data_IF_804602811489
#
_entry.id   IF_804602811489
#
_cell.length_a   1.000
_cell.length_b   1.000
_cell.length_c   1.000
_cell.angle_alpha   90.00
_cell.angle_beta   90.00
_cell.angle_gamma   90.00
#
_symmetry.space_group_name_H-M   'P 1'
#
loop_
_entity.id
_entity.type
_entity.pdbx_description
1 polymer ?
#
# COMPACT_ATOMS: atom_id res chain seq x y z
N UNK A 1 25.60 -6.39 7.61
CA UNK A 1 24.70 -7.70 7.14
C UNK A 1 23.36 -6.51 7.14
N UNK A 2 22.93 -6.57 5.67
CA UNK A 2 21.71 -6.20 5.10
C UNK A 2 20.60 -6.21 6.13
N UNK A 3 20.07 -5.28 6.19
CA UNK A 3 18.61 -5.73 7.48
C UNK A 3 17.23 -5.24 6.51
N UNK A 4 16.36 -6.07 7.30
CA UNK A 4 15.24 -5.47 6.26
C UNK A 4 14.10 -5.05 6.78
N UNK A 5 12.98 -4.47 6.66
CA UNK A 5 12.32 -3.96 7.71
C UNK A 5 10.58 -4.49 6.55
N UNK A 6 9.80 -5.08 6.31
CA UNK A 6 8.73 -5.17 5.54
C UNK A 6 9.19 -5.55 4.26
N UNK A 7 10.22 -6.41 3.80
CA UNK A 7 10.99 -6.43 2.73
C UNK A 7 11.58 -5.48 1.95
N UNK A 8 11.50 -4.12 2.75
CA UNK A 8 12.54 -2.87 2.32
C UNK A 8 13.87 -2.91 2.96
N UNK A 9 14.78 -2.77 2.13
CA UNK A 9 16.47 -2.68 2.55
C UNK A 9 16.65 -1.37 3.86
N UNK A 10 16.88 -1.20 5.13
CA UNK A 10 16.87 -0.64 5.84
C UNK A 10 18.74 -0.59 6.60
N UNK A 11 19.09 1.02 6.85
CA UNK A 11 20.24 0.92 7.35
C UNK A 11 19.77 1.48 9.24
N UNK A 12 20.43 0.71 9.87
CA UNK A 12 20.23 0.52 11.36
C UNK A 12 20.70 2.00 11.53
N UNK A 13 20.50 3.32 12.37
CA UNK A 13 21.22 4.48 12.72
C UNK A 13 21.56 4.27 14.42
N UNK A 14 20.59 3.68 15.01
CA UNK A 14 20.87 3.36 16.73
C UNK A 14 20.04 2.37 17.30
N UNK A 15 20.08 1.76 18.33
CA UNK A 15 19.48 1.03 18.73
C UNK A 15 18.77 1.92 20.32
N UNK A 16 18.07 1.20 21.07
CA UNK A 16 17.65 1.96 22.23
C UNK A 16 16.49 0.79 22.86
N UNK A 17 16.30 1.17 24.30
CA UNK A 17 15.49 0.44 24.94
C UNK A 17 15.03 1.20 25.58
N UNK A 18 13.17 0.45 25.32
CA UNK A 18 12.58 1.08 26.33
C UNK A 18 11.43 0.28 26.79
N UNK A 19 11.06 0.34 28.35
CA UNK A 19 10.33 -0.71 28.88
C UNK A 19 10.55 -1.78 28.78
N UNK A 20 11.78 -2.47 28.53
CA UNK A 20 12.15 -3.40 28.28
C UNK A 20 11.78 -4.40 26.89
N UNK A 21 12.03 -3.57 26.03
CA UNK A 21 11.66 -3.70 24.41
C UNK A 21 13.05 -3.07 24.26
N UNK A 22 13.22 -3.59 23.03
CA UNK A 22 14.63 -3.23 21.79
C UNK A 22 13.54 -2.67 20.78
N UNK A 23 14.39 -1.27 20.54
CA UNK A 23 14.45 -0.65 19.33
C UNK A 23 15.47 -0.22 18.31
N UNK A 24 15.17 -0.42 16.96
CA UNK A 24 15.94 0.25 16.16
C UNK A 24 15.05 1.81 15.57
N UNK A 25 16.02 2.52 15.41
CA UNK A 25 16.26 3.90 14.54
C UNK A 25 16.56 3.37 13.21
N UNK A 26 15.43 3.29 12.23
CA UNK A 26 16.25 2.71 11.02
C UNK A 26 15.64 3.77 9.88
N UNK A 27 16.27 3.89 8.81
CA UNK A 27 16.48 4.69 7.47
C UNK A 27 15.77 3.91 6.41
N UNK A 28 15.15 3.78 5.80
CA UNK A 28 14.95 3.09 4.52
C UNK A 28 15.60 3.42 3.26
N UNK A 29 16.47 2.72 2.63
CA UNK A 29 17.50 3.08 1.44
C UNK A 29 16.39 3.15 0.04
N UNK A 30 16.90 3.97 -0.23
CA UNK A 30 16.14 3.91 -1.54
C UNK A 30 15.92 5.47 -2.67
N UNK A 31 15.16 6.01 -3.21
CA UNK A 31 14.79 7.32 -3.70
C UNK A 31 13.48 8.18 -2.99
N UNK A 32 13.39 7.72 -1.57
CA UNK A 32 12.90 8.21 -0.43
C UNK A 32 13.26 7.55 0.46
N UNK A 33 14.22 8.43 0.94
CA UNK A 33 14.51 7.71 2.59
C UNK A 33 13.58 8.27 3.57
N UNK A 34 12.85 7.21 4.53
CA UNK A 34 12.15 7.34 5.35
C UNK A 34 12.47 6.86 6.76
N UNK A 35 12.86 7.62 7.98
CA UNK A 35 13.29 7.43 9.17
C UNK A 35 12.19 6.70 9.85
N UNK A 36 12.36 5.14 10.74
CA UNK A 36 11.35 5.16 11.48
C UNK A 36 11.81 4.13 12.53
N UNK A 37 10.93 3.89 13.95
CA UNK A 37 11.72 3.27 14.87
C UNK A 37 10.98 2.05 14.87
N UNK A 38 11.57 0.81 14.62
CA UNK A 38 10.98 -0.72 14.47
C UNK A 38 11.54 -1.20 15.36
N UNK A 39 10.96 -1.98 16.20
CA UNK A 39 11.71 -3.45 17.12
C UNK A 39 12.32 -3.93 16.21
N UNK A 40 13.55 -4.71 17.38
CA UNK A 40 14.67 -5.46 16.32
C UNK A 40 14.38 -6.59 16.12
N UNK A 41 13.17 -7.49 17.07
CA UNK A 41 12.66 -8.50 16.08
C UNK A 41 12.25 -8.47 14.88
N UNK A 42 11.46 -6.78 14.22
CA UNK A 42 10.60 -7.09 13.44
C UNK A 42 11.85 -7.02 12.25
N UNK A 43 13.18 -6.71 12.13
CA UNK A 43 14.17 -6.39 11.60
C UNK A 43 14.76 -7.83 10.92
N UNK A 44 14.63 -8.30 9.96
CA UNK A 44 14.95 -9.31 9.30
C UNK A 44 16.44 -9.20 8.45
N UNK A 45 16.98 -10.60 8.41
CA UNK A 45 18.50 -11.00 7.52
C UNK A 45 18.00 -11.29 5.61
N UNK A 46 16.82 -11.40 5.96
CA UNK A 46 16.34 -11.53 4.01
C UNK A 46 15.43 -10.76 3.89
N UNK A 47 14.98 -10.60 2.97
CA UNK A 47 13.69 -9.43 2.32
C UNK A 47 12.70 -10.68 3.11
N UNK A 48 11.92 -10.85 3.91
CA UNK A 48 10.82 -11.68 4.59
C UNK A 48 9.89 -10.17 3.96
N UNK A 49 9.18 -10.33 2.66
CA UNK A 49 8.15 -9.61 2.53
C UNK A 49 6.71 -10.51 3.89
N UNK A 50 6.87 -10.06 4.97
CA UNK A 50 5.71 -10.31 5.88
C UNK A 50 4.53 -10.01 5.69
N UNK A 51 3.95 -10.38 4.78
CA UNK A 51 2.33 -10.23 4.38
C UNK A 51 1.44 -10.48 6.01
N UNK A 52 2.14 -9.46 6.63
CA UNK A 52 1.21 -9.04 7.76
C UNK A 52 -0.49 -9.21 7.31
N UNK A 53 -1.19 -10.09 7.64
CA UNK A 53 -2.64 -10.16 7.61
C UNK A 53 -2.43 -8.87 9.14
N UNK A 54 -1.89 -8.31 9.51
CA UNK A 54 -2.46 -7.22 10.32
C UNK A 54 -3.84 -6.99 9.86
N UNK A 55 -4.50 -7.30 10.19
CA UNK A 55 -6.31 -6.40 10.66
C UNK A 55 -5.74 -5.43 9.93
N UNK A 56 -6.17 -5.17 8.05
CA UNK A 56 -6.25 -4.17 7.63
C UNK A 56 -8.31 -4.46 8.29
N UNK A 57 -8.57 -2.89 9.23
CA UNK A 57 -10.04 -2.52 9.08
C UNK A 57 -10.16 -1.92 7.67
N UNK A 58 -10.13 -3.65 7.20
CA UNK A 58 -10.71 -3.43 5.81
C UNK A 58 -12.00 -2.08 5.78
N UNK A 59 -11.64 -0.78 5.55
CA UNK A 59 -13.13 0.19 5.79
C UNK A 59 -14.14 -1.24 4.89
N UNK A 60 -15.49 -1.31 5.39
CA UNK A 60 -16.16 -2.30 4.64
C UNK A 60 -15.96 -2.23 3.34
N UNK A 61 -15.80 -3.50 2.70
CA UNK A 61 -15.45 -3.50 1.16
C UNK A 61 -15.68 -2.26 0.49
N UNK A 62 -14.67 -1.76 0.26
CA UNK A 62 -14.80 -0.65 -0.32
C UNK A 62 -14.85 -0.41 -1.37
N UNK A 63 -16.39 -0.54 -2.06
CA UNK A 63 -16.67 -0.45 -3.30
C UNK A 63 -16.04 0.65 -4.30
N UNK A 64 -15.63 0.43 -5.86
CA UNK A 64 -14.83 1.29 -6.60
C UNK A 64 -16.13 1.17 -7.54
N UNK A 65 -16.02 2.26 -8.40
CA UNK A 65 -16.94 2.50 -9.48
C UNK A 65 -16.30 2.96 -10.68
N UNK A 66 -15.60 2.72 -11.90
CA UNK A 66 -15.43 3.25 -12.99
C UNK A 66 -16.49 3.61 -14.06
N UNK A 67 -16.34 4.72 -14.21
CA UNK A 67 -17.68 5.48 -15.62
C UNK A 67 -16.77 5.80 -16.51
N UNK A 68 -17.19 5.12 -17.49
CA UNK A 68 -17.03 5.39 -19.29
C UNK A 68 -17.83 5.42 -20.12
N UNK A 69 -18.34 6.98 -20.15
CA UNK A 69 -19.52 7.29 -21.13
C UNK A 69 -20.73 6.62 -20.64
N UNK A 70 -21.49 5.98 -21.21
CA UNK A 70 -22.75 5.42 -20.49
C UNK A 70 -22.37 3.73 -19.97
N UNK A 71 -21.04 3.53 -20.12
CA UNK A 71 -21.14 2.45 -19.06
C UNK A 71 -20.32 2.74 -17.60
N UNK A 72 -20.78 1.78 -16.48
CA UNK A 72 -20.20 1.29 -15.48
C UNK A 72 -20.34 0.62 -14.54
N UNK A 73 -18.76 -0.17 -14.54
CA UNK A 73 -18.81 -0.89 -13.72
C UNK A 73 -18.35 -0.83 -11.99
N UNK A 74 -19.16 -1.77 -11.44
CA UNK A 74 -18.76 -1.21 -9.70
C UNK A 74 -17.62 -2.78 -9.40
N UNK A 75 -16.33 -2.07 -8.99
CA UNK A 75 -15.84 -3.84 -8.47
C UNK A 75 -15.78 -3.29 -7.01
N UNK A 76 -14.93 -4.43 -5.77
CA UNK A 76 -14.65 -4.46 -4.49
C UNK A 76 -13.10 -4.12 -4.93
N UNK A 77 -12.82 -2.96 -4.15
CA UNK A 77 -11.09 -3.29 -4.27
C UNK A 77 -10.32 -4.10 -3.51
N UNK A 78 -9.69 -4.81 -4.51
CA UNK A 78 -8.91 -5.73 -4.39
C UNK A 78 -9.17 -6.65 -4.75
N UNK A 79 -10.46 -7.63 -5.49
CA UNK A 79 -10.98 -8.31 -5.64
C UNK A 79 -10.77 -9.21 -6.96
N UNK A 80 -10.64 -9.96 -7.14
CA UNK A 80 -9.99 -10.55 -8.84
C UNK A 80 -10.33 -10.17 -9.97
N UNK A 81 -12.09 -9.46 -9.47
CA UNK A 81 -12.76 -9.10 -11.28
C UNK A 81 -12.08 -7.53 -11.25
N UNK A 82 -11.82 -7.03 -10.00
CA UNK A 82 -11.37 -5.74 -9.92
C UNK A 82 -9.67 -5.72 -10.40
N UNK A 83 -9.06 -6.41 -9.87
CA UNK A 83 -7.12 -6.71 -10.38
C UNK A 83 -7.31 -6.81 -11.60
N UNK A 84 -8.24 -8.01 -12.40
CA UNK A 84 -8.54 -8.13 -13.82
C UNK A 84 -8.48 -7.37 -14.60
N UNK A 85 -9.91 -6.61 -14.24
CA UNK A 85 -10.48 -5.17 -14.98
C UNK A 85 -9.14 -4.11 -15.15
N UNK A 86 -8.36 -4.04 -13.74
CA UNK A 86 -7.08 -3.12 -13.75
C UNK A 86 -6.43 -3.62 -14.73
N UNK A 87 -6.04 -5.22 -15.02
CA UNK A 87 -4.92 -5.61 -15.70
C UNK A 87 -5.57 -5.08 -17.15
N UNK A 88 -6.95 -5.63 -17.66
CA UNK A 88 -7.08 -5.58 -19.09
C UNK A 88 -7.83 -3.97 -19.50
N UNK A 89 -7.59 -3.20 -19.22
CA UNK A 89 -8.06 -2.01 -19.29
C UNK A 89 -6.65 -0.91 -18.87
N UNK A 90 -5.16 -1.56 -18.83
CA UNK A 90 -3.86 -1.36 -18.50
C UNK A 90 -4.28 -0.21 -17.45
N UNK A 91 -5.17 -0.18 -16.36
CA UNK A 91 -4.90 0.95 -15.62
C UNK A 91 -3.67 1.12 -14.45
N UNK A 92 -3.13 1.65 -13.82
CA UNK A 92 -1.91 2.14 -13.17
C UNK A 92 -2.65 2.04 -11.51
N UNK A 93 -2.53 1.29 -10.84
CA UNK A 93 -2.86 1.82 -9.01
C UNK A 93 -2.83 2.88 -8.82
N UNK A 94 -1.70 3.27 -8.68
CA UNK A 94 -1.43 4.34 -8.30
C UNK A 94 -2.09 5.84 -9.34
N UNK A 95 -2.60 5.47 -10.33
CA UNK A 95 -3.09 6.88 -10.54
C UNK A 95 -5.04 6.56 -10.24
N UNK A 96 -5.33 4.90 -10.24
CA UNK A 96 -6.63 4.64 -9.92
C UNK A 96 -7.02 5.28 -8.12
N UNK A 97 -6.05 5.37 -7.47
CA UNK A 97 -5.78 6.01 -6.09
C UNK A 97 -5.65 7.40 -6.04
N UNK A 98 -5.04 8.14 -7.08
CA UNK A 98 -5.07 9.31 -7.49
C UNK A 98 -6.55 10.37 -7.84
N UNK A 99 -6.90 9.60 -8.48
CA UNK A 99 -8.73 9.62 -8.90
C UNK A 99 -9.32 9.39 -8.08
N UNK A 100 -8.97 8.27 -7.15
CA UNK A 100 -9.87 8.01 -5.77
C UNK A 100 -9.98 9.16 -4.79
N UNK A 101 -8.91 9.99 -4.65
CA UNK A 101 -8.52 11.12 -3.84
C UNK A 101 -9.09 12.02 -4.32
N UNK A 102 -9.61 12.14 -5.56
CA UNK A 102 -9.70 13.66 -6.31
C UNK A 102 -8.76 14.57 -6.70
N UNK A 103 -7.58 13.96 -7.05
CA UNK A 103 -6.12 14.62 -7.30
C UNK A 103 -6.37 14.68 -8.68
N UNK A 104 -7.22 14.13 -9.91
CA UNK A 104 -7.49 13.87 -11.02
C UNK A 104 -8.60 13.78 -11.41
N UNK A 105 -9.15 14.49 -12.37
CA UNK A 105 -10.76 13.91 -12.28
C UNK A 105 -11.45 12.59 -13.14
N UNK A 106 -10.42 11.98 -13.96
CA UNK A 106 -10.42 11.03 -14.89
C UNK A 106 -9.11 10.71 -15.18
N UNK A 107 -8.95 9.39 -15.56
CA UNK A 107 -7.58 8.09 -16.40
C UNK A 107 -7.99 7.20 -17.23
N UNK A 108 -7.54 7.77 -17.64
CA UNK A 108 -8.08 6.86 -19.40
C UNK A 108 -9.15 7.17 -19.67
N UNK A 109 -10.12 8.58 -19.26
CA UNK A 109 -11.24 8.71 -19.90
C UNK A 109 -12.43 7.97 -18.91
N UNK A 110 -11.57 6.74 -17.80
CA UNK A 110 -13.00 6.50 -16.95
C UNK A 110 -12.71 7.62 -15.73
N UNK A 111 -14.04 7.36 -15.23
CA UNK A 111 -14.08 8.68 -13.86
C UNK A 111 -14.30 7.12 -13.03
N UNK A 112 -13.70 7.51 -11.59
CA UNK A 112 -13.55 6.52 -10.89
C UNK A 112 -13.43 7.14 -9.34
N UNK A 113 -14.48 6.75 -8.74
CA UNK A 113 -15.37 7.14 -7.49
C UNK A 113 -15.27 6.16 -6.21
N UNK A 114 -15.47 6.40 -5.13
CA UNK A 114 -15.65 5.22 -4.30
C UNK A 114 -17.38 5.59 -4.40
N UNK A 115 -17.72 4.02 -4.02
CA UNK A 115 -19.12 4.20 -4.21
C UNK A 115 -19.66 3.68 -2.36
N UNK A 116 -20.69 4.48 -1.89
CA UNK A 116 -20.73 4.34 -0.46
C UNK A 116 -22.48 3.12 -0.60
N UNK A 117 -22.30 1.93 0.08
CA UNK A 117 -23.54 1.53 0.64
C UNK A 117 -24.24 2.32 1.14
#
# INVERSE_FOLDING_TARGET
MKKFYNGQPVETIRFFTVLNTHYADVETVGLEPKRKVVKLDDLTDEPNFVVTEDKVDLPKATTVKFTKGKQSDTFVMGSDEYNKFVKDNQLQPMFIERALDGKIKQYKGYHIEYTKD
#
